data_IF_856042210642
#
_entry.id   IF_856042210642
#
_cell.length_a   1.000
_cell.length_b   1.000
_cell.length_c   1.000
_cell.angle_alpha   90.00
_cell.angle_beta   90.00
_cell.angle_gamma   90.00
#
_symmetry.space_group_name_H-M   'P 1'
#
loop_
_entity.id
_entity.type
_entity.pdbx_description
1 polymer ?
#
# COMPACT_ATOMS: atom_id res chain seq x y z
N UNK A 1 77.25 133.29 78.80
CA UNK A 1 76.23 131.81 78.03
C UNK A 1 75.91 131.74 76.84
N UNK A 2 76.95 131.48 76.44
CA UNK A 2 77.17 131.00 75.03
C UNK A 2 77.13 129.50 74.60
N UNK A 3 76.72 128.91 76.03
CA UNK A 3 77.05 127.18 75.97
C UNK A 3 76.22 126.51 75.71
N UNK A 4 74.65 127.23 75.93
CA UNK A 4 73.49 126.24 76.31
C UNK A 4 72.93 126.34 74.90
N UNK A 5 73.07 127.22 74.22
CA UNK A 5 72.45 127.24 72.79
C UNK A 5 73.41 126.17 71.81
N UNK A 6 74.37 125.92 71.80
CA UNK A 6 75.22 125.15 71.64
C UNK A 6 74.82 123.71 71.56
N UNK A 7 74.68 123.58 72.84
CA UNK A 7 74.46 121.89 73.28
C UNK A 7 73.27 121.39 72.58
N UNK A 8 71.93 122.45 72.44
CA UNK A 8 70.64 122.20 71.84
C UNK A 8 70.85 121.82 70.85
N UNK A 9 71.62 122.84 70.13
CA UNK A 9 71.78 122.37 68.44
C UNK A 9 72.75 121.33 68.23
N UNK A 10 73.92 120.36 68.87
CA UNK A 10 74.37 119.20 68.76
C UNK A 10 73.70 118.48 68.81
N UNK A 11 72.61 118.50 70.06
CA UNK A 11 71.44 117.26 70.29
C UNK A 11 70.29 116.97 69.47
N UNK A 12 70.38 118.12 68.56
CA UNK A 12 69.24 118.03 67.53
C UNK A 12 70.16 117.71 66.13
N UNK A 13 71.12 118.38 65.96
CA UNK A 13 72.10 117.85 64.51
C UNK A 13 72.68 116.19 64.79
N UNK A 14 72.51 115.47 66.52
CA UNK A 14 72.76 114.39 66.25
C UNK A 14 71.43 113.20 66.31
N UNK A 15 70.93 113.86 66.58
CA UNK A 15 69.18 113.32 66.22
C UNK A 15 68.86 113.43 64.87
N UNK A 16 69.29 114.46 64.20
CA UNK A 16 68.87 114.38 63.07
C UNK A 16 69.82 113.28 62.19
N UNK A 17 71.27 113.74 62.34
CA UNK A 17 72.23 112.14 61.86
C UNK A 17 71.99 110.41 61.84
N UNK A 18 71.39 110.97 63.23
CA UNK A 18 70.79 109.36 63.57
C UNK A 18 69.79 108.63 62.25
N UNK A 19 68.47 110.24 62.61
CA UNK A 19 67.63 109.60 61.74
C UNK A 19 67.61 109.11 60.53
N UNK A 20 68.77 109.95 59.99
CA UNK A 20 69.26 109.78 58.60
C UNK A 20 70.12 108.22 58.23
N UNK A 21 70.90 108.35 58.93
CA UNK A 21 71.73 106.83 59.44
C UNK A 21 70.85 105.94 58.96
N UNK A 22 69.78 106.03 60.36
CA UNK A 22 68.79 104.74 60.11
C UNK A 22 68.12 104.66 59.19
N UNK A 23 67.98 105.62 58.61
CA UNK A 23 66.72 105.94 57.34
C UNK A 23 67.91 105.00 55.61
N UNK A 24 69.42 105.74 56.02
CA UNK A 24 70.33 104.91 54.83
C UNK A 24 70.32 103.51 55.24
N UNK A 25 70.45 102.97 56.37
CA UNK A 25 70.48 101.56 57.02
C UNK A 25 69.60 101.07 56.40
N UNK A 26 68.21 101.46 56.29
CA UNK A 26 66.93 100.58 55.85
C UNK A 26 66.58 100.66 54.70
N UNK A 27 67.09 101.96 53.88
CA UNK A 27 67.77 101.92 52.54
C UNK A 27 68.15 101.11 51.66
N UNK A 28 69.81 100.46 52.25
CA UNK A 28 70.29 99.21 51.81
C UNK A 28 70.52 98.44 52.47
N UNK A 29 69.17 97.96 53.76
CA UNK A 29 68.76 96.71 53.96
C UNK A 29 67.66 96.05 52.46
N UNK A 30 66.63 97.60 52.26
CA UNK A 30 65.87 97.11 51.22
C UNK A 30 66.39 97.02 50.01
N UNK A 31 67.61 97.66 49.47
CA UNK A 31 68.25 97.43 48.32
C UNK A 31 68.94 96.23 48.01
N UNK A 32 69.46 95.40 49.05
CA UNK A 32 69.80 94.08 49.00
C UNK A 32 68.68 93.59 49.12
N UNK A 33 67.36 93.68 49.50
CA UNK A 33 66.14 92.50 49.49
C UNK A 33 65.97 92.62 47.69
N UNK A 34 65.60 93.92 47.04
CA UNK A 34 65.49 94.23 45.77
C UNK A 34 66.46 93.41 45.23
N UNK A 35 68.17 93.31 45.23
CA UNK A 35 68.89 92.67 44.44
C UNK A 35 68.64 91.15 45.08
N UNK A 36 68.75 90.84 45.97
CA UNK A 36 68.21 89.27 46.36
C UNK A 36 66.91 89.05 45.32
N UNK A 37 65.75 89.36 45.22
CA UNK A 37 64.98 89.31 44.70
C UNK A 37 65.03 89.50 42.93
N UNK A 38 66.00 90.62 42.80
CA UNK A 38 66.37 90.70 41.38
C UNK A 38 67.30 89.26 41.03
N UNK A 39 67.93 88.77 41.38
CA UNK A 39 69.02 87.63 40.89
C UNK A 39 68.22 86.75 41.20
N UNK A 40 66.92 86.31 42.05
CA UNK A 40 66.22 85.11 42.11
C UNK A 40 65.17 85.28 40.66
N UNK A 41 65.05 86.62 40.39
CA UNK A 41 64.17 86.42 39.49
C UNK A 41 64.74 86.01 37.92
N UNK A 42 66.14 86.38 38.44
CA UNK A 42 66.81 86.19 36.58
C UNK A 42 67.27 84.31 36.89
N UNK A 43 67.98 84.20 37.86
CA UNK A 43 67.86 82.51 38.08
C UNK A 43 67.14 81.91 37.59
N UNK A 44 65.55 82.39 37.71
CA UNK A 44 64.28 81.69 37.50
C UNK A 44 63.65 81.52 36.24
N UNK A 45 64.38 83.12 35.52
CA UNK A 45 64.34 83.33 34.02
C UNK A 45 64.88 82.08 33.19
N UNK A 46 66.29 82.45 33.82
CA UNK A 46 67.45 81.17 33.21
C UNK A 46 66.69 79.25 33.58
N UNK A 47 66.20 79.30 34.39
CA UNK A 47 65.81 77.73 35.08
C UNK A 47 64.58 77.99 33.26
N UNK A 48 63.52 78.55 33.49
CA UNK A 48 62.57 78.72 32.70
C UNK A 48 62.78 78.85 31.08
N UNK A 49 64.11 79.53 30.73
CA UNK A 49 64.49 79.66 29.73
C UNK A 49 65.48 78.26 28.97
N UNK A 50 66.04 77.77 30.29
CA UNK A 50 66.15 76.44 30.52
C UNK A 50 64.95 74.63 29.91
N UNK A 51 64.17 75.22 30.28
CA UNK A 51 62.96 74.38 30.41
C UNK A 51 61.91 75.01 28.92
N UNK A 52 62.22 75.76 28.70
CA UNK A 52 61.09 75.89 26.94
C UNK A 52 62.29 74.98 26.33
N UNK A 53 63.87 75.65 26.11
CA UNK A 53 64.62 74.85 25.36
C UNK A 53 64.38 73.08 25.31
N UNK A 54 64.41 72.79 27.01
CA UNK A 54 64.33 71.31 26.64
C UNK A 54 62.97 71.04 25.77
N UNK A 55 61.80 71.28 26.27
CA UNK A 55 60.27 71.38 25.91
C UNK A 55 60.51 71.41 24.14
N UNK A 56 60.93 72.72 23.76
CA UNK A 56 61.32 72.66 22.08
C UNK A 56 62.35 71.73 21.57
N UNK A 57 62.86 71.18 22.41
CA UNK A 57 64.43 69.79 21.58
C UNK A 57 62.59 68.70 21.81
N UNK A 58 62.06 68.03 22.59
CA UNK A 58 61.69 67.15 23.16
C UNK A 58 60.19 67.37 21.82
N UNK A 59 59.52 68.57 21.56
CA UNK A 59 58.50 68.61 20.77
C UNK A 59 59.57 68.56 18.88
N UNK A 60 60.40 69.08 18.86
CA UNK A 60 61.06 68.40 17.78
C UNK A 60 61.46 67.02 17.42
N UNK A 61 61.79 66.21 18.45
CA UNK A 61 62.21 65.04 18.46
C UNK A 61 60.27 64.31 17.86
N UNK A 62 59.68 64.45 18.76
CA UNK A 62 58.16 64.03 18.85
C UNK A 62 57.72 64.40 17.39
N UNK A 63 57.89 65.83 16.65
CA UNK A 63 57.38 66.18 15.58
C UNK A 63 58.53 65.10 14.21
N UNK A 64 59.49 64.81 14.28
CA UNK A 64 60.29 63.81 13.54
C UNK A 64 59.51 62.29 13.96
N UNK A 65 59.66 61.80 15.07
CA UNK A 65 58.89 60.90 14.73
C UNK A 65 57.83 60.44 13.95
N UNK A 66 56.59 61.62 14.36
CA UNK A 66 55.53 61.93 13.80
C UNK A 66 55.63 61.40 12.29
N UNK A 67 56.61 62.39 11.51
CA UNK A 67 57.04 62.33 10.23
C UNK A 67 57.57 60.86 10.10
N UNK A 68 58.19 60.15 10.25
CA UNK A 68 58.68 58.81 10.13
C UNK A 68 57.90 57.95 10.10
N UNK A 69 56.95 57.94 11.13
CA UNK A 69 55.55 57.12 11.30
C UNK A 69 54.36 57.27 10.00
N UNK A 70 53.96 58.80 9.82
CA UNK A 70 53.75 58.85 8.72
C UNK A 70 53.82 58.82 7.47
N UNK A 71 55.41 58.31 7.26
CA UNK A 71 56.60 57.98 6.07
C UNK A 71 56.16 56.57 6.32
N UNK A 72 56.02 55.37 6.97
CA UNK A 72 56.03 54.29 7.06
C UNK A 72 54.72 53.60 7.03
N UNK A 73 53.88 54.48 7.52
CA UNK A 73 51.99 54.13 7.18
C UNK A 73 51.86 54.69 6.07
N UNK A 74 52.00 55.44 5.25
CA UNK A 74 52.09 55.38 3.87
C UNK A 74 53.04 54.36 2.88
N UNK A 75 53.97 53.73 3.21
CA UNK A 75 55.03 53.06 2.76
C UNK A 75 53.73 51.47 2.75
N UNK A 76 53.01 51.58 3.92
CA UNK A 76 52.61 50.12 3.86
C UNK A 76 50.64 50.42 3.66
N UNK A 77 50.42 51.85 3.62
CA UNK A 77 48.89 51.82 2.47
C UNK A 77 49.01 51.46 1.14
N UNK A 78 49.97 51.75 0.35
CA UNK A 78 50.18 50.56 -0.85
C UNK A 78 50.06 49.34 -1.04
N UNK A 79 50.13 48.61 0.66
CA UNK A 79 49.62 47.13 0.48
C UNK A 79 48.52 47.17 0.82
N UNK A 80 47.32 47.77 0.78
CA UNK A 80 46.10 47.66 1.18
C UNK A 80 44.74 47.22 0.22
N UNK A 81 45.61 47.49 -1.17
CA UNK A 81 45.02 46.38 -2.31
C UNK A 81 45.00 44.53 -1.98
N UNK A 82 46.73 44.71 -1.57
CA UNK A 82 46.83 43.49 -1.01
C UNK A 82 45.94 42.73 -0.30
N UNK A 83 45.43 43.09 1.04
CA UNK A 83 44.38 42.60 1.66
C UNK A 83 43.00 42.70 1.03
N UNK A 84 42.29 43.80 0.42
CA UNK A 84 41.54 43.16 -0.66
C UNK A 84 41.38 42.68 -1.09
N UNK A 85 42.35 41.92 -2.20
CA UNK A 85 42.48 40.66 -3.06
C UNK A 85 42.32 39.35 -1.81
N UNK A 86 43.26 39.63 -1.19
CA UNK A 86 43.51 38.05 -0.07
C UNK A 86 41.74 37.82 0.43
N UNK A 87 41.09 38.82 0.63
CA UNK A 87 39.75 38.88 0.62
C UNK A 87 38.39 38.37 -0.51
N UNK A 88 38.86 39.54 -1.02
CA UNK A 88 38.23 38.87 -2.53
C UNK A 88 38.52 37.39 -2.92
N UNK A 89 39.72 36.93 -2.49
CA UNK A 89 39.94 35.38 -3.04
C UNK A 89 39.45 34.53 -1.81
N UNK A 90 39.21 34.68 -0.78
CA UNK A 90 38.46 33.50 0.68
C UNK A 90 37.55 33.85 -0.27
N UNK A 91 36.36 35.30 -0.13
CA UNK A 91 35.43 35.33 -0.64
C UNK A 91 35.08 33.97 -1.58
N UNK A 92 35.45 34.40 -2.81
CA UNK A 92 35.36 33.53 -3.66
C UNK A 92 35.90 32.39 -3.95
N UNK A 93 36.47 31.69 -3.05
CA UNK A 93 36.50 30.35 -2.98
C UNK A 93 35.82 29.38 -1.75
N UNK A 94 35.02 30.63 -1.07
CA UNK A 94 34.39 29.86 -0.29
C UNK A 94 32.49 29.90 -1.05
N UNK A 95 32.45 30.69 -2.24
CA UNK A 95 31.26 30.64 -3.04
C UNK A 95 31.83 29.72 -3.58
N UNK A 96 32.72 29.13 -4.16
CA UNK A 96 33.01 28.06 -5.43
C UNK A 96 32.76 26.80 -4.31
N UNK A 97 33.55 26.54 -3.37
CA UNK A 97 33.10 25.72 -2.22
C UNK A 97 31.74 25.35 -1.80
N UNK A 98 31.03 26.48 -1.79
CA UNK A 98 29.60 26.57 -1.53
C UNK A 98 28.62 25.99 -2.81
N UNK A 99 29.09 26.13 -3.71
CA UNK A 99 28.45 26.16 -5.30
C UNK A 99 29.01 24.75 -5.40
N UNK A 100 29.95 23.66 -5.06
CA UNK A 100 30.43 22.28 -5.36
C UNK A 100 29.42 21.25 -4.34
N UNK A 101 29.67 21.86 -2.98
CA UNK A 101 28.53 21.18 -2.27
C UNK A 101 27.08 21.33 -2.67
N UNK A 102 26.79 21.79 -2.99
CA UNK A 102 25.33 22.33 -3.65
C UNK A 102 24.94 21.88 -4.86
N UNK A 103 25.85 21.72 -5.78
CA UNK A 103 25.64 20.97 -6.63
C UNK A 103 25.70 19.49 -6.43
N UNK A 104 26.96 19.00 -5.74
CA UNK A 104 27.03 17.71 -4.98
C UNK A 104 25.27 17.13 -4.53
N UNK A 105 25.19 18.25 -3.35
CA UNK A 105 23.74 17.52 -2.83
C UNK A 105 22.64 17.35 -4.00
N UNK A 106 22.15 18.31 -5.29
CA UNK A 106 21.26 18.45 -6.17
C UNK A 106 21.46 17.46 -6.82
N UNK A 107 22.77 16.64 -6.79
CA UNK A 107 23.25 15.53 -8.12
C UNK A 107 22.74 14.27 -7.35
N UNK A 108 23.10 14.24 -5.63
CA UNK A 108 22.68 13.02 -4.78
C UNK A 108 20.73 12.73 -5.06
N UNK A 109 20.32 14.34 -4.53
CA UNK A 109 18.74 14.32 -4.56
C UNK A 109 18.37 13.95 -5.69
N UNK A 110 18.50 14.24 -7.06
CA UNK A 110 18.41 13.84 -8.59
C UNK A 110 18.71 12.14 -8.62
N UNK A 111 20.03 11.96 -8.17
CA UNK A 111 20.03 10.28 -8.44
C UNK A 111 18.78 9.45 -7.52
N UNK A 112 18.54 9.71 -6.43
CA UNK A 112 17.86 8.85 -5.54
C UNK A 112 16.37 9.30 -5.94
N UNK A 113 15.92 10.60 -6.31
CA UNK A 113 14.50 10.51 -7.35
C UNK A 113 15.07 9.46 -8.30
N UNK A 114 15.49 9.36 -8.92
CA UNK A 114 15.38 8.55 -10.51
C UNK A 114 15.62 7.13 -9.93
N UNK A 115 16.36 6.47 -8.76
CA UNK A 115 15.59 5.19 -8.33
C UNK A 115 14.53 5.16 -7.27
N UNK A 116 14.21 5.56 -7.29
CA UNK A 116 12.73 6.12 -6.58
C UNK A 116 12.01 5.70 -7.58
N UNK A 117 11.84 6.64 -8.82
CA UNK A 117 11.23 6.16 -9.79
C UNK A 117 11.34 4.25 -10.91
N UNK A 118 12.69 4.86 -10.98
CA UNK A 118 12.21 2.99 -10.96
C UNK A 118 12.17 1.99 -10.28
N UNK A 119 12.07 2.10 -9.38
CA UNK A 119 11.71 1.07 -7.91
C UNK A 119 9.86 1.46 -8.55
N UNK A 120 9.13 2.31 -8.58
CA UNK A 120 8.35 2.55 -8.94
C UNK A 120 7.65 2.27 -10.09
N UNK A 121 8.26 2.65 -11.47
CA UNK A 121 7.73 1.32 -12.51
C UNK A 121 8.59 0.11 -12.42
N UNK A 122 9.06 -0.54 -11.83
CA UNK A 122 9.85 -2.20 -11.94
C UNK A 122 8.35 -2.40 -11.17
N UNK A 123 7.45 -2.05 -10.03
CA UNK A 123 6.51 -2.24 -9.02
C UNK A 123 5.09 -2.31 -10.24
N UNK A 124 5.12 -1.38 -11.15
CA UNK A 124 3.79 -1.13 -11.73
C UNK A 124 4.11 -2.50 -13.11
N UNK A 125 5.09 -2.55 -13.62
CA UNK A 125 5.14 -3.45 -14.53
C UNK A 125 5.13 -4.64 -13.83
N UNK A 126 5.56 -5.56 -12.76
CA UNK A 126 5.01 -6.30 -12.00
C UNK A 126 4.00 -6.33 -11.76
N UNK A 127 2.94 -5.87 -11.15
CA UNK A 127 2.05 -5.80 -10.78
C UNK A 127 0.93 -5.33 -12.28
N UNK A 128 0.73 -5.04 -13.15
CA UNK A 128 0.36 -5.24 -14.62
C UNK A 128 0.21 -6.29 -15.26
N UNK A 129 1.62 -7.18 -14.93
CA UNK A 129 2.14 -7.98 -15.62
C UNK A 129 1.00 -9.07 -14.86
N UNK A 130 1.00 -9.73 -13.38
CA UNK A 130 0.23 -10.18 -12.83
C UNK A 130 -1.08 -9.94 -12.87
N UNK A 131 -1.71 -8.69 -13.01
CA UNK A 131 -3.47 -8.65 -13.65
C UNK A 131 -3.13 -9.00 -14.70
N UNK A 132 -2.11 -8.70 -15.76
CA UNK A 132 -2.53 -9.56 -17.23
C UNK A 132 -2.78 -10.86 -17.03
N UNK A 133 -2.08 -11.65 -16.60
CA UNK A 133 -2.29 -13.07 -16.71
C UNK A 133 -3.52 -13.87 -15.89
N UNK A 134 -3.84 -12.84 -14.86
CA UNK A 134 -5.05 -12.80 -14.06
C UNK A 134 -6.22 -12.87 -14.99
N UNK A 135 -6.37 -11.83 -15.84
CA UNK A 135 -6.99 -11.83 -16.71
C UNK A 135 -7.17 -13.16 -17.32
N UNK A 136 -6.42 -13.30 -18.08
CA UNK A 136 -6.13 -14.09 -19.56
C UNK A 136 -6.74 -15.52 -18.67
N UNK A 137 -6.12 -15.81 -17.67
CA UNK A 137 -6.65 -16.97 -16.56
C UNK A 137 -8.08 -17.24 -16.81
N UNK A 138 -8.62 -16.03 -15.97
CA UNK A 138 -10.18 -15.56 -15.92
C UNK A 138 -10.53 -16.12 -17.07
N UNK A 139 -10.79 -15.11 -18.44
CA UNK A 139 -10.87 -15.49 -19.66
C UNK A 139 -11.18 -16.73 -19.74
N UNK A 140 -9.80 -17.73 -19.72
CA UNK A 140 -9.62 -19.18 -20.58
C UNK A 140 -10.70 -19.83 -19.63
N UNK A 141 -10.74 -19.64 -18.22
CA UNK A 141 -12.07 -20.42 -17.26
C UNK A 141 -13.12 -20.03 -17.71
N UNK A 142 -13.80 -18.92 -17.88
CA UNK A 142 -14.95 -18.45 -18.82
C UNK A 142 -15.30 -19.52 -20.03
N UNK A 143 -14.40 -19.35 -21.09
CA UNK A 143 -14.16 -19.94 -22.29
C UNK A 143 -14.22 -21.46 -22.32
N UNK A 144 -13.82 -21.96 -20.87
CA UNK A 144 -13.97 -24.13 -21.06
C UNK A 144 -14.82 -23.94 -20.25
N UNK A 145 -15.57 -23.40 -19.25
CA UNK A 145 -16.34 -23.39 -18.76
C UNK A 145 -17.98 -23.37 -20.24
N UNK A 146 -17.67 -22.19 -20.87
CA UNK A 146 -18.39 -22.43 -22.07
C UNK A 146 -19.00 -23.73 -22.85
N UNK A 147 -17.44 -23.76 -23.04
CA UNK A 147 -17.10 -25.21 -23.82
C UNK A 147 -17.57 -26.49 -22.96
N UNK A 148 -17.32 -26.74 -21.71
CA UNK A 148 -18.49 -27.41 -21.11
C UNK A 148 -19.70 -27.41 -21.30
N UNK A 149 -20.48 -26.74 -21.39
CA UNK A 149 -21.63 -26.03 -21.04
C UNK A 149 -22.44 -26.88 -22.00
N UNK A 150 -21.55 -26.27 -23.28
CA UNK A 150 -21.89 -26.75 -24.67
C UNK A 150 -21.97 -28.09 -24.97
N UNK A 151 -20.80 -28.62 -24.43
CA UNK A 151 -20.61 -30.37 -25.10
C UNK A 151 -21.94 -31.26 -24.18
N UNK A 152 -21.95 -30.35 -22.89
CA UNK A 152 -23.47 -30.98 -21.69
C UNK A 152 -24.52 -31.28 -22.78
N UNK A 153 -24.95 -29.64 -23.39
CA UNK A 153 -26.12 -29.54 -23.96
C UNK A 153 -25.91 -30.58 -25.70
N UNK A 154 -25.27 -30.58 -25.96
CA UNK A 154 -25.08 -31.31 -27.58
C UNK A 154 -25.17 -33.01 -26.95
N UNK A 155 -24.85 -33.33 -26.01
CA UNK A 155 -24.95 -34.91 -25.18
C UNK A 155 -26.29 -34.84 -24.76
N UNK A 156 -26.58 -33.89 -24.49
CA UNK A 156 -28.36 -33.92 -24.01
C UNK A 156 -28.86 -34.06 -24.98
N UNK A 157 -28.67 -33.36 -26.07
CA UNK A 157 -29.54 -33.12 -27.93
C UNK A 157 -29.50 -34.35 -28.10
N UNK A 158 -28.20 -34.93 -28.49
CA UNK A 158 -28.10 -36.40 -28.84
C UNK A 158 -28.92 -37.18 -27.98
N UNK A 159 -29.18 -37.57 -27.27
CA UNK A 159 -29.51 -38.20 -26.31
C UNK A 159 -31.67 -37.86 -26.83
N UNK A 160 -31.59 -36.99 -26.57
CA UNK A 160 -32.95 -36.53 -27.33
C UNK A 160 -33.63 -36.83 -28.84
N UNK A 161 -32.42 -36.86 -29.92
CA UNK A 161 -32.25 -37.18 -30.99
C UNK A 161 -32.59 -38.84 -31.14
N UNK A 162 -31.94 -39.40 -30.25
CA UNK A 162 -31.90 -40.83 -30.24
C UNK A 162 -32.83 -41.30 -29.63
N UNK A 163 -33.61 -40.95 -28.57
CA UNK A 163 -35.44 -41.14 -28.21
C UNK A 163 -36.15 -40.84 -28.99
N UNK A 164 -36.19 -39.45 -29.92
CA UNK A 164 -37.31 -39.78 -31.06
C UNK A 164 -36.63 -40.76 -32.11
N UNK A 165 -35.31 -41.18 -32.91
CA UNK A 165 -35.27 -42.37 -33.71
C UNK A 165 -35.74 -43.58 -33.16
N UNK A 166 -35.24 -44.05 -31.81
CA UNK A 166 -36.00 -45.22 -31.18
C UNK A 166 -37.76 -44.86 -31.05
N UNK A 167 -38.23 -43.95 -31.20
CA UNK A 167 -40.06 -43.50 -31.24
C UNK A 167 -40.28 -43.87 -32.59
N UNK A 168 -39.55 -43.01 -33.58
CA UNK A 168 -40.07 -43.48 -34.92
C UNK A 168 -39.78 -45.09 -35.32
N UNK A 169 -38.50 -45.66 -35.43
CA UNK A 169 -38.68 -46.84 -35.61
C UNK A 169 -39.17 -47.96 -34.78
N UNK A 170 -40.18 -47.63 -33.26
CA UNK A 170 -39.91 -49.02 -32.40
C UNK A 170 -39.09 -49.52 -31.81
N UNK A 171 -39.29 -50.24 -30.92
CA UNK A 171 -38.84 -50.68 -29.66
C UNK A 171 -38.84 -52.77 -30.13
N UNK A 172 -39.01 -52.30 -31.48
CA UNK A 172 -38.99 -54.24 -31.54
C UNK A 172 -37.66 -55.26 -31.62
N UNK A 173 -36.74 -54.61 -32.20
CA UNK A 173 -34.96 -54.54 -33.04
C UNK A 173 -34.01 -53.61 -32.04
N UNK A 174 -33.39 -54.90 -31.40
CA UNK A 174 -32.00 -54.04 -30.73
C UNK A 174 -32.01 -54.14 -29.12
N UNK A 175 -33.39 -54.28 -28.52
CA UNK A 175 -33.27 -54.14 -27.04
C UNK A 175 -33.45 -55.79 -26.51
N UNK A 176 -33.00 -56.92 -26.63
CA UNK A 176 -32.87 -57.97 -26.40
C UNK A 176 -32.34 -58.19 -24.86
N UNK A 177 -32.54 -57.90 -23.94
CA UNK A 177 -32.80 -57.94 -22.40
C UNK A 177 -33.81 -58.75 -22.16
N UNK A 178 -33.94 -59.93 -20.96
CA UNK A 178 -35.06 -60.48 -20.73
C UNK A 178 -34.60 -60.82 -19.19
N UNK A 179 -35.68 -60.41 -18.59
CA UNK A 179 -35.40 -60.76 -17.43
C UNK A 179 -34.98 -62.19 -16.65
N UNK A 180 -34.43 -62.94 -17.17
CA UNK A 180 -33.61 -64.41 -17.07
C UNK A 180 -31.99 -63.94 -17.14
N UNK A 181 -31.74 -62.99 -17.73
CA UNK A 181 -30.36 -62.44 -18.16
C UNK A 181 -29.70 -62.06 -17.40
N UNK A 182 -30.95 -61.00 -16.23
CA UNK A 182 -30.70 -60.23 -15.59
C UNK A 182 -30.41 -61.27 -14.14
N UNK A 183 -31.45 -62.30 -13.84
CA UNK A 183 -31.09 -63.39 -12.55
C UNK A 183 -29.91 -63.91 -12.70
N UNK A 184 -29.61 -64.16 -13.88
CA UNK A 184 -28.11 -64.31 -13.75
C UNK A 184 -27.52 -63.87 -12.78
N UNK A 185 -27.24 -62.17 -12.88
CA UNK A 185 -26.41 -61.67 -12.52
C UNK A 185 -26.87 -61.42 -10.73
N UNK A 186 -27.79 -61.80 -10.14
CA UNK A 186 -28.17 -61.81 -8.76
C UNK A 186 -27.37 -62.66 -8.14
N UNK A 187 -27.46 -62.74 -6.50
CA UNK A 187 -26.57 -63.59 -5.48
C UNK A 187 -26.85 -64.74 -5.92
N UNK A 188 -25.94 -65.82 -5.35
CA UNK A 188 -26.87 -67.40 -5.60
C UNK A 188 -28.22 -67.08 -4.74
N UNK A 189 -28.64 -68.11 -4.78
CA UNK A 189 -30.10 -67.90 -3.61
C UNK A 189 -30.60 -67.06 -3.32
N UNK A 190 -31.24 -65.68 -4.51
CA UNK A 190 -31.72 -64.85 -4.07
C UNK A 190 -33.19 -65.37 -4.76
N UNK A 191 -34.22 -65.11 -4.09
CA UNK A 191 -35.35 -65.91 -4.11
C UNK A 191 -36.80 -65.10 -4.64
N UNK A 192 -37.79 -65.58 -4.93
CA UNK A 192 -39.23 -65.04 -5.43
C UNK A 192 -39.14 -63.93 -3.99
N UNK A 193 -39.47 -64.69 -2.55
CA UNK A 193 -39.39 -63.28 -1.67
C UNK A 193 -38.60 -62.41 -1.12
N UNK A 194 -37.63 -62.40 -1.68
CA UNK A 194 -36.11 -61.72 -1.34
C UNK A 194 -36.33 -59.90 -2.48
N UNK A 195 -36.96 -61.03 -4.06
CA UNK A 195 -37.56 -60.16 -5.18
C UNK A 195 -38.53 -59.46 -4.27
N UNK A 196 -39.45 -59.93 -3.90
CA UNK A 196 -41.10 -59.53 -3.77
C UNK A 196 -40.74 -58.30 -3.01
N UNK A 197 -39.86 -58.67 -1.29
CA UNK A 197 -39.92 -57.13 -0.56
C UNK A 197 -39.07 -56.55 -1.30
N UNK A 198 -37.84 -56.71 -2.14
CA UNK A 198 -36.97 -55.53 -2.13
C UNK A 198 -38.19 -55.01 -3.58
N UNK A 199 -38.74 -55.37 -4.61
CA UNK A 199 -39.84 -54.73 -5.17
C UNK A 199 -40.69 -53.63 -3.93
N UNK A 200 -40.99 -54.20 -2.94
CA UNK A 200 -41.72 -53.45 -2.14
C UNK A 200 -41.37 -51.70 -1.20
N UNK A 201 -40.23 -52.56 -1.28
CA UNK A 201 -39.41 -51.45 -0.67
C UNK A 201 -38.72 -50.28 -1.96
N UNK A 202 -38.70 -50.57 -3.48
CA UNK A 202 -38.82 -49.53 -4.10
C UNK A 202 -39.87 -48.71 -4.28
N UNK A 203 -40.79 -49.12 -4.12
CA UNK A 203 -42.46 -48.91 -4.36
C UNK A 203 -42.68 -47.49 -3.22
N UNK A 204 -42.08 -48.55 -1.97
CA UNK A 204 -42.17 -47.13 -0.44
C UNK A 204 -41.27 -46.39 -1.22
N UNK A 205 -39.83 -46.47 -1.71
CA UNK A 205 -39.35 -45.40 -2.09
C UNK A 205 -39.43 -44.06 -3.26
N UNK A 206 -40.38 -44.70 -4.37
CA UNK A 206 -40.85 -44.01 -5.14
C UNK A 206 -42.29 -43.18 -4.53
N UNK A 207 -43.35 -43.68 -3.80
CA UNK A 207 -44.33 -43.11 -3.12
C UNK A 207 -44.04 -41.94 -1.98
N UNK A 208 -42.79 -42.21 -1.35
CA UNK A 208 -42.13 -40.97 -0.45
C UNK A 208 -41.20 -39.82 -1.23
N UNK A 209 -41.35 -40.24 -2.84
CA UNK A 209 -40.38 -39.64 -3.47
C UNK A 209 -41.36 -38.60 -4.22
N UNK A 210 -42.67 -38.74 -4.37
CA UNK A 210 -43.58 -38.41 -4.58
C UNK A 210 -44.02 -37.34 -3.75
N UNK A 211 -43.94 -37.86 -2.19
CA UNK A 211 -44.74 -37.41 -1.52
C UNK A 211 -43.84 -36.40 -0.61
N UNK A 212 -42.89 -36.28 -1.19
CA UNK A 212 -41.80 -35.29 -0.57
C UNK A 212 -41.59 -34.53 -1.73
N UNK A 213 -42.12 -34.35 -2.83
CA UNK A 213 -41.94 -33.62 -3.99
C UNK A 213 -40.45 -33.68 -4.78
N UNK A 214 -40.17 -34.80 -4.21
CA UNK A 214 -38.48 -34.68 -4.93
C UNK A 214 -38.53 -35.72 -6.54
N UNK A 215 -39.45 -35.70 -7.08
CA UNK A 215 -39.84 -36.37 -8.31
C UNK A 215 -39.16 -35.45 -9.48
N UNK A 216 -39.62 -34.26 -9.35
CA UNK A 216 -39.20 -32.94 -10.46
C UNK A 216 -39.06 -31.77 -10.12
N UNK A 217 -38.46 -31.06 -10.52
CA UNK A 217 -38.08 -29.81 -10.27
C UNK A 217 -37.92 -28.40 -11.33
N UNK A 218 -38.17 -27.88 -10.84
CA UNK A 218 -38.23 -26.17 -11.49
C UNK A 218 -38.42 -24.72 -11.23
N UNK A 219 -38.15 -24.46 -12.43
CA UNK A 219 -36.99 -22.50 -11.72
C UNK A 219 -38.66 -21.54 -11.71
N UNK A 220 -39.63 -22.08 -11.44
CA UNK A 220 -40.75 -20.68 -11.30
C UNK A 220 -40.73 -20.34 -9.71
N UNK A 221 -40.51 -19.20 -10.12
CA UNK A 221 -40.67 -18.32 -8.52
C UNK A 221 -42.34 -18.54 -7.47
N UNK A 222 -42.88 -18.35 -8.49
CA UNK A 222 -44.08 -18.61 -7.92
C UNK A 222 -44.44 -19.84 -7.51
N UNK A 223 -44.75 -20.18 -6.23
CA UNK A 223 -44.87 -21.51 -5.39
C UNK A 223 -46.33 -22.57 -5.94
N UNK A 224 -46.98 -21.81 -6.63
CA UNK A 224 -48.92 -22.52 -7.11
C UNK A 224 -48.16 -22.98 -8.65
N UNK A 225 -47.98 -22.04 -9.07
CA UNK A 225 -47.08 -22.54 -10.53
C UNK A 225 -46.16 -23.66 -10.50
N UNK A 226 -45.08 -23.49 -9.78
CA UNK A 226 -44.16 -24.31 -9.55
C UNK A 226 -44.84 -25.76 -9.37
N UNK A 227 -45.38 -25.95 -8.23
CA UNK A 227 -46.16 -26.77 -7.53
C UNK A 227 -47.32 -27.79 -8.61
N UNK A 228 -47.78 -26.81 -9.04
CA UNK A 228 -48.72 -27.43 -10.59
C UNK A 228 -47.57 -27.85 -11.81
N UNK A 229 -47.22 -27.33 -11.67
CA UNK A 229 -45.77 -27.81 -13.38
C UNK A 229 -45.10 -29.07 -12.87
N UNK A 230 -44.40 -28.89 -11.65
CA UNK A 230 -43.72 -30.26 -11.09
C UNK A 230 -45.14 -31.60 -10.87
N UNK A 231 -46.22 -31.09 -10.64
CA UNK A 231 -47.30 -32.29 -10.45
C UNK A 231 -47.63 -32.40 -11.59
N UNK A 232 -47.61 -31.89 -12.98
CA UNK A 232 -47.85 -32.10 -13.87
C UNK A 232 -46.88 -33.05 -14.67
N UNK A 233 -45.38 -32.77 -14.54
CA UNK A 233 -44.66 -33.00 -15.14
C UNK A 233 -44.20 -34.76 -15.14
N UNK A 234 -44.14 -34.64 -13.43
CA UNK A 234 -44.23 -36.32 -12.64
C UNK A 234 -45.25 -36.71 -13.21
N UNK A 235 -46.71 -36.31 -13.33
CA UNK A 235 -47.74 -37.42 -13.26
C UNK A 235 -47.84 -37.71 -15.10
N UNK A 236 -47.16 -36.94 -16.15
CA UNK A 236 -47.18 -37.10 -17.48
C UNK A 236 -45.75 -38.81 -17.66
N UNK A 237 -44.70 -38.46 -16.67
CA UNK A 237 -43.92 -39.21 -16.28
C UNK A 237 -43.82 -40.89 -15.74
N UNK A 238 -45.06 -40.53 -14.50
CA UNK A 238 -45.60 -41.90 -13.77
C UNK A 238 -46.40 -42.47 -14.93
N UNK A 239 -47.64 -41.91 -15.65
CA UNK A 239 -48.18 -42.39 -16.44
C UNK A 239 -47.84 -43.15 -17.52
N UNK A 240 -46.43 -42.93 -18.04
CA UNK A 240 -45.42 -43.69 -19.23
C UNK A 240 -45.01 -44.74 -18.52
N UNK A 241 -44.50 -44.87 -16.95
CA UNK A 241 -43.84 -45.78 -16.37
C UNK A 241 -44.90 -46.25 -16.15
N UNK A 242 -45.65 -46.35 -15.57
CA UNK A 242 -47.08 -47.44 -15.61
C UNK A 242 -47.38 -47.99 -16.53
N UNK A 243 -47.76 -47.28 -17.70
CA UNK A 243 -48.26 -47.95 -18.98
C UNK A 243 -47.22 -48.84 -19.12
N UNK A 244 -45.46 -49.01 -19.33
CA UNK A 244 -44.78 -50.03 -19.22
C UNK A 244 -44.58 -51.08 -18.49
N UNK A 245 -44.62 -50.84 -17.10
CA UNK A 245 -45.30 -51.76 -16.21
C UNK A 245 -46.36 -52.96 -16.55
N UNK A 246 -46.92 -52.07 -17.04
CA UNK A 246 -48.66 -52.82 -17.75
C UNK A 246 -48.62 -53.63 -19.00
N UNK A 247 -47.33 -53.32 -19.16
CA UNK A 247 -46.86 -54.16 -20.85
C UNK A 247 -45.72 -54.75 -20.38
N UNK A 248 -44.68 -55.17 -18.95
CA UNK A 248 -44.21 -55.71 -19.43
C UNK A 248 -43.92 -57.35 -19.05
N UNK A 249 -43.57 -57.89 -19.38
CA UNK A 249 -43.21 -59.20 -19.69
C UNK A 249 -41.53 -60.12 -19.42
N UNK A 250 -41.65 -60.42 -19.09
CA UNK A 250 -40.16 -61.56 -18.93
C UNK A 250 -39.19 -61.63 -20.05
N UNK A 251 -39.59 -61.46 -21.05
CA UNK A 251 -38.78 -61.33 -22.60
C UNK A 251 -38.90 -59.82 -23.00
N UNK A 252 -39.54 -59.02 -22.33
CA UNK A 252 -39.59 -57.50 -23.38
C UNK A 252 -38.71 -56.66 -21.74
N UNK A 253 -38.25 -56.40 -21.03
CA UNK A 253 -37.40 -56.01 -20.30
C UNK A 253 -36.31 -54.63 -20.68
N UNK A 254 -35.69 -54.78 -21.18
CA UNK A 254 -35.03 -54.18 -22.25
C UNK A 254 -35.91 -53.38 -23.53
N UNK A 255 -36.87 -53.20 -23.55
CA UNK A 255 -37.82 -52.62 -24.39
C UNK A 255 -38.29 -51.69 -23.53
N UNK A 256 -38.84 -52.06 -22.08
CA UNK A 256 -39.77 -51.27 -21.27
C UNK A 256 -38.23 -50.16 -20.74
N UNK A 257 -37.39 -50.71 -20.30
CA UNK A 257 -36.36 -50.10 -19.94
C UNK A 257 -36.25 -48.49 -20.95
N UNK A 258 -35.97 -49.10 -22.26
CA UNK A 258 -35.27 -48.12 -22.78
C UNK A 258 -36.15 -47.20 -23.47
N UNK A 259 -37.86 -47.71 -23.08
CA UNK A 259 -39.20 -46.80 -23.66
C UNK A 259 -39.35 -45.76 -22.51
N UNK A 260 -39.13 -46.24 -21.36
CA UNK A 260 -38.89 -45.43 -20.11
C UNK A 260 -37.80 -44.15 -20.21
N UNK A 261 -36.58 -44.74 -20.80
CA UNK A 261 -35.34 -44.02 -20.77
C UNK A 261 -35.39 -42.32 -21.89
N UNK A 262 -35.91 -42.88 -22.74
CA UNK A 262 -36.54 -42.27 -23.79
C UNK A 262 -37.52 -41.11 -23.45
N UNK A 263 -38.51 -41.73 -23.14
CA UNK A 263 -39.64 -40.46 -22.25
C UNK A 263 -39.03 -39.86 -21.58
N UNK A 264 -38.47 -40.09 -20.70
CA UNK A 264 -37.87 -39.02 -19.57
C UNK A 264 -36.78 -38.03 -20.56
N UNK A 265 -35.99 -38.51 -21.16
CA UNK A 265 -35.19 -37.17 -22.31
C UNK A 265 -36.11 -36.50 -22.55
N UNK A 266 -37.51 -36.75 -23.16
CA UNK A 266 -38.55 -35.76 -24.39
C UNK A 266 -39.06 -35.58 -23.43
N UNK A 267 -39.92 -35.76 -22.08
CA UNK A 267 -40.18 -35.29 -21.50
C UNK A 267 -39.21 -33.45 -20.73
N UNK A 268 -38.43 -34.28 -20.25
CA UNK A 268 -37.26 -33.42 -19.74
C UNK A 268 -36.48 -32.48 -20.81
N UNK A 269 -36.77 -32.41 -22.16
CA UNK A 269 -36.54 -31.54 -23.10
C UNK A 269 -37.72 -30.54 -23.35
N UNK A 270 -38.77 -31.08 -23.51
CA UNK A 270 -39.99 -30.31 -23.24
C UNK A 270 -39.97 -29.31 -22.20
N UNK A 271 -40.04 -29.84 -21.01
CA UNK A 271 -39.63 -29.52 -19.55
C UNK A 271 -38.81 -27.86 -19.78
N UNK A 272 -37.91 -27.77 -20.75
CA UNK A 272 -36.91 -26.33 -20.83
C UNK A 272 -38.17 -25.41 -21.21
N UNK A 273 -38.99 -25.48 -21.82
CA UNK A 273 -39.97 -24.57 -22.40
C UNK A 273 -40.87 -23.70 -21.06
N UNK A 274 -40.55 -24.90 -19.53
CA UNK A 274 -41.76 -24.74 -18.88
C UNK A 274 -40.98 -24.50 -17.22
N UNK A 275 -40.07 -23.50 -17.68
CA UNK A 275 -38.72 -22.64 -16.64
C UNK A 275 -38.39 -24.21 -16.17
N UNK A 276 -37.86 -24.12 -16.97
CA UNK A 276 -36.67 -25.47 -16.72
C UNK A 276 -36.96 -26.64 -15.94
N UNK A 277 -37.97 -27.16 -16.15
CA UNK A 277 -39.34 -28.11 -15.69
C UNK A 277 -38.39 -29.60 -15.52
N UNK A 278 -37.55 -30.05 -15.48
CA UNK A 278 -37.15 -31.64 -15.16
C UNK A 278 -37.61 -32.59 -14.23
N UNK A 279 -38.21 -33.88 -14.66
CA UNK A 279 -37.28 -35.49 -13.54
C UNK A 279 -36.07 -35.70 -13.29
N UNK A 280 -35.82 -35.62 -11.76
CA UNK A 280 -34.78 -36.11 -11.47
C UNK A 280 -34.55 -37.02 -11.61
N UNK A 281 -32.95 -37.40 -12.61
CA UNK A 281 -31.72 -38.88 -12.64
C UNK A 281 -32.14 -39.91 -11.46
N UNK A 282 -32.36 -39.52 -10.22
CA UNK A 282 -32.87 -40.34 -8.75
C UNK A 282 -34.22 -41.10 -8.89
N UNK A 283 -35.23 -40.12 -9.33
CA UNK A 283 -36.55 -40.58 -9.69
C UNK A 283 -36.49 -42.15 -10.80
N UNK A 284 -36.11 -41.41 -12.20
CA UNK A 284 -35.58 -42.00 -13.03
C UNK A 284 -34.92 -43.46 -12.87
N UNK A 285 -34.23 -43.58 -11.96
CA UNK A 285 -33.44 -44.54 -11.63
C UNK A 285 -34.43 -45.66 -10.13
N UNK A 286 -35.00 -44.75 -9.80
CA UNK A 286 -36.11 -45.77 -8.86
C UNK A 286 -37.35 -46.45 -9.86
N UNK A 287 -37.78 -45.89 -11.25
CA UNK A 287 -38.86 -46.57 -11.69
C UNK A 287 -38.20 -47.51 -13.34
N UNK A 288 -36.46 -47.46 -13.44
CA UNK A 288 -36.00 -48.03 -13.99
C UNK A 288 -35.71 -49.58 -12.86
N UNK A 289 -35.36 -49.61 -12.07
CA UNK A 289 -35.28 -50.59 -11.02
C UNK A 289 -36.72 -51.09 -10.72
N UNK A 290 -37.79 -50.37 -10.55
CA UNK A 290 -39.41 -50.88 -10.06
C UNK A 290 -39.14 -52.08 -11.57
N UNK A 291 -39.12 -51.17 -12.67
CA UNK A 291 -39.25 -52.61 -14.01
C UNK A 291 -37.96 -53.60 -13.92
N UNK A 292 -37.62 -53.12 -13.48
CA UNK A 292 -36.05 -54.46 -13.65
C UNK A 292 -36.78 -55.36 -12.42
N UNK A 293 -36.96 -55.56 -11.18
CA UNK A 293 -37.82 -56.36 -10.21
C UNK A 293 -38.47 -57.03 -10.25
N UNK A 294 -40.10 -55.92 -10.94
CA UNK A 294 -41.00 -56.62 -11.83
C UNK A 294 -41.01 -57.80 -12.73
N UNK A 295 -40.20 -56.85 -13.83
CA UNK A 295 -39.80 -58.33 -14.56
C UNK A 295 -39.31 -59.97 -13.80
N UNK A 296 -38.25 -59.27 -13.02
CA UNK A 296 -37.53 -60.53 -11.92
C UNK A 296 -39.05 -61.61 -11.56
N UNK A 297 -39.23 -61.12 -10.69
CA UNK A 297 -40.66 -61.45 -10.06
C UNK A 297 -41.58 -62.25 -11.27
N UNK A 298 -41.20 -61.70 -12.50
CA UNK A 298 -42.80 -62.53 -12.97
C UNK A 298 -41.60 -63.75 -13.22
N UNK A 299 -40.15 -63.51 -13.94
CA UNK A 299 -39.68 -64.57 -14.50
C UNK A 299 -39.52 -65.73 -13.01
N UNK A 300 -39.32 -65.37 -12.16
CA UNK A 300 -39.22 -66.45 -10.71
C UNK A 300 -40.87 -67.14 -10.52
N UNK A 301 -41.83 -65.86 -10.62
CA UNK A 301 -43.35 -66.70 -10.97
C UNK A 301 -43.52 -67.74 -11.90
N UNK A 302 -42.67 -67.79 -13.11
CA UNK A 302 -42.90 -68.61 -14.01
C UNK A 302 -42.08 -69.61 -13.64
N UNK A 303 -40.45 -70.21 -13.27
CA UNK A 303 -40.06 -71.21 -12.81
C UNK A 303 -40.11 -71.48 -11.39
N UNK A 304 -41.37 -72.00 -10.99
CA UNK A 304 -41.23 -72.49 -9.36
C UNK A 304 -40.15 -73.86 -9.44
N UNK A 305 -39.08 -73.17 -8.56
CA UNK A 305 -38.50 -75.08 -8.26
C UNK A 305 -37.51 -75.58 -8.81
N UNK A 306 -36.67 -74.95 -9.89
CA UNK A 306 -35.99 -75.59 -10.34
C UNK A 306 -34.33 -75.07 -9.71
N UNK A 307 -34.27 -75.97 -9.05
CA UNK A 307 -33.20 -76.25 -7.89
C UNK A 307 -31.92 -76.56 -8.97
N UNK A 308 -31.28 -75.52 -9.39
CA UNK A 308 -30.11 -76.18 -9.83
C UNK A 308 -29.33 -77.08 -9.62
N UNK A 309 -30.00 -78.69 -9.33
CA UNK A 309 -28.45 -79.29 -8.62
C UNK A 309 -27.89 -79.69 -9.95
N UNK A 310 -26.46 -78.67 -10.06
CA UNK A 310 -25.20 -78.93 -10.50
C UNK A 310 -25.05 -80.31 -9.89
N UNK A 311 -24.86 -81.30 -11.19
CA UNK A 311 -23.74 -82.47 -10.92
C UNK A 311 -22.80 -82.10 -11.86
#
# INVERSE_FOLDING_TARGET
MSSIILFVLVGILSGVLAVTLNKLKSLRGNLDVLQNNLDHARHKLTDYEQQVEDSEYELSQLRVQISSLRTTLEKYKKYQEICEIEQYVINRTLQAENFVKMTKVDASIMVDDIKGYIERVKAFIEGYQAKAIQKVDQQAREKLQRYYKQAQEEYRLQDVVTALEHKIHGYQYGFSLAAKDVLTELIEGYQEQDTARHLQDIREQIEQAIRDKKVAQCNYVDEDRRNTTMDMISLAFNSRADLYLSRLTADNLGQMLQALQDDFYLINHKGQDLSQARIQQSYLDLRLQELKFAALLLELKKTPGKVLHLA
#
